data_IF_914067584050
#
_entry.id   IF_914067584050
#
_cell.length_a   1.000
_cell.length_b   1.000
_cell.length_c   1.000
_cell.angle_alpha   90.00
_cell.angle_beta   90.00
_cell.angle_gamma   90.00
#
_symmetry.space_group_name_H-M   'P 1'
#
loop_
_entity.id
_entity.type
_entity.pdbx_description
1 polymer ?
#
# COMPACT_ATOMS: atom_id res chain seq x y z
N UNK A 1 -10.25 59.86 -0.46
CA UNK A 1 -11.40 59.56 0.48
C UNK A 1 -11.73 57.84 0.45
N UNK A 2 -11.62 57.86 1.73
CA UNK A 2 -11.47 56.15 2.46
C UNK A 2 -12.73 55.39 2.08
N UNK A 3 -12.55 53.67 2.05
CA UNK A 3 -13.96 52.94 1.74
C UNK A 3 -13.44 51.59 2.17
N UNK A 4 -13.14 51.72 3.29
CA UNK A 4 -13.05 50.64 4.12
C UNK A 4 -14.59 49.69 4.27
N UNK A 5 -14.58 47.91 3.98
CA UNK A 5 -15.38 47.39 4.10
C UNK A 5 -14.76 46.04 4.42
N UNK A 6 -14.76 45.59 5.83
CA UNK A 6 -14.49 44.01 6.45
C UNK A 6 -15.70 43.37 5.68
N UNK A 7 -15.65 42.06 5.27
CA UNK A 7 -16.13 40.86 5.30
C UNK A 7 -15.88 39.60 6.22
N UNK A 8 -15.71 39.91 7.13
CA UNK A 8 -15.15 37.96 8.03
C UNK A 8 -16.72 37.56 8.13
N UNK A 9 -16.49 36.67 7.02
CA UNK A 9 -17.66 35.30 7.73
C UNK A 9 -17.52 34.54 8.87
N UNK A 10 -18.75 34.68 9.59
CA UNK A 10 -19.05 33.42 10.69
C UNK A 10 -18.83 31.76 10.48
N UNK A 11 -18.01 31.57 10.98
CA UNK A 11 -18.33 29.65 11.18
C UNK A 11 -19.62 29.34 11.81
N UNK A 12 -20.43 28.33 11.48
CA UNK A 12 -21.78 28.30 11.60
C UNK A 12 -21.33 27.31 13.11
N UNK A 13 -21.85 27.67 13.90
CA UNK A 13 -21.69 26.93 15.77
C UNK A 13 -22.04 25.33 15.53
N UNK A 14 -22.78 24.71 14.76
CA UNK A 14 -23.54 23.33 14.91
C UNK A 14 -22.59 21.86 15.20
N UNK A 15 -21.06 22.15 14.68
CA UNK A 15 -20.11 21.04 15.39
C UNK A 15 -20.02 20.85 16.96
N UNK A 16 -20.58 20.65 17.55
CA UNK A 16 -20.12 20.94 19.16
C UNK A 16 -20.88 19.80 20.07
N UNK A 17 -21.70 18.41 19.39
CA UNK A 17 -22.53 17.63 19.83
C UNK A 17 -22.57 16.40 18.89
N UNK A 18 -21.54 15.56 18.84
CA UNK A 18 -21.63 14.39 18.23
C UNK A 18 -20.17 13.57 18.77
N UNK A 19 -19.90 13.44 19.72
CA UNK A 19 -19.06 12.86 20.66
C UNK A 19 -19.05 12.19 22.02
N UNK A 20 -20.45 11.55 21.90
CA UNK A 20 -20.83 10.53 23.15
C UNK A 20 -21.58 9.58 22.46
N UNK A 21 -20.84 8.57 22.55
CA UNK A 21 -21.79 7.30 22.09
C UNK A 21 -21.01 6.11 21.34
N UNK A 22 -20.35 5.02 21.86
CA UNK A 22 -20.15 3.92 21.75
C UNK A 22 -19.21 2.81 21.99
N UNK A 23 -19.18 2.39 22.83
CA UNK A 23 -18.34 1.86 23.53
C UNK A 23 -19.10 0.77 23.09
N UNK A 24 -18.49 -0.29 22.47
CA UNK A 24 -17.97 -2.09 21.81
C UNK A 24 -17.26 -2.66 21.52
N UNK A 25 -16.78 -3.51 22.19
CA UNK A 25 -15.66 -4.88 22.20
C UNK A 25 -14.81 -4.65 20.99
N UNK A 26 -13.86 -4.12 21.70
CA UNK A 26 -12.33 -4.70 21.69
C UNK A 26 -11.85 -5.96 22.05
N UNK A 27 -12.04 -6.98 20.93
CA UNK A 27 -11.34 -8.39 21.29
C UNK A 27 -9.66 -8.14 21.47
N UNK A 28 -9.62 -8.22 22.68
CA UNK A 28 -8.13 -8.87 22.82
C UNK A 28 -7.09 -9.29 21.94
N UNK A 29 -6.70 -9.11 21.18
CA UNK A 29 -5.41 -9.54 20.26
C UNK A 29 -4.14 -9.63 21.04
N UNK A 30 -3.87 -10.79 22.10
CA UNK A 30 -2.56 -11.19 22.81
C UNK A 30 -1.28 -11.37 21.67
N UNK A 31 -0.71 -10.49 21.60
CA UNK A 31 1.11 -10.82 21.52
C UNK A 31 1.70 -11.49 22.43
N UNK A 32 1.54 -12.20 21.90
CA UNK A 32 2.63 -13.51 22.72
C UNK A 32 4.37 -13.66 22.45
N UNK A 33 4.88 -12.44 23.45
CA UNK A 33 6.13 -12.98 23.55
C UNK A 33 6.75 -14.44 24.43
N UNK A 34 7.60 -14.93 23.40
CA UNK A 34 7.59 -16.13 24.38
C UNK A 34 9.59 -15.99 24.54
N UNK A 35 9.51 -16.36 25.58
CA UNK A 35 10.76 -16.41 26.98
C UNK A 35 11.40 -17.31 26.95
N UNK A 36 12.75 -17.83 25.61
CA UNK A 36 12.56 -19.48 26.82
C UNK A 36 13.84 -18.80 27.24
N UNK A 37 14.59 -19.22 28.39
CA UNK A 37 15.51 -18.85 29.53
C UNK A 37 16.56 -20.04 29.26
N UNK A 38 17.80 -19.14 28.61
CA UNK A 38 18.70 -19.78 28.90
C UNK A 38 19.99 -18.93 28.98
N UNK A 39 20.43 -19.19 30.08
CA UNK A 39 21.63 -18.05 30.68
C UNK A 39 22.64 -18.22 30.13
N UNK A 40 22.63 -17.40 29.30
CA UNK A 40 24.25 -16.95 28.24
C UNK A 40 24.53 -15.55 28.81
N UNK A 41 26.13 -15.68 29.23
CA UNK A 41 26.66 -14.51 29.54
C UNK A 41 26.33 -12.96 29.06
N UNK A 42 26.61 -12.26 30.16
CA UNK A 42 25.87 -10.66 29.59
C UNK A 42 26.98 -10.00 28.75
N UNK A 43 26.89 -9.91 27.16
CA UNK A 43 26.75 -9.27 26.69
C UNK A 43 25.82 -8.36 26.40
N UNK A 44 25.96 -7.02 26.77
CA UNK A 44 24.74 -6.14 25.82
C UNK A 44 24.56 -5.74 24.62
N UNK A 45 23.87 -7.18 24.07
CA UNK A 45 23.74 -6.90 22.55
C UNK A 45 21.94 -5.71 22.55
N UNK A 46 22.08 -4.88 21.90
CA UNK A 46 21.21 -4.36 21.81
C UNK A 46 20.16 -5.03 20.88
N UNK A 47 19.19 -5.52 21.62
CA UNK A 47 18.35 -6.82 20.82
C UNK A 47 17.59 -6.00 19.88
N UNK A 48 17.68 -5.20 18.52
CA UNK A 48 16.79 -4.40 18.19
C UNK A 48 15.66 -5.44 17.88
N UNK A 49 14.62 -4.61 18.48
CA UNK A 49 12.77 -4.86 18.08
C UNK A 49 12.73 -5.37 16.54
N UNK A 50 12.44 -6.64 16.54
CA UNK A 50 12.03 -7.28 15.21
C UNK A 50 10.85 -6.85 15.14
N UNK A 51 10.29 -6.73 14.20
CA UNK A 51 8.67 -6.36 13.93
C UNK A 51 8.67 -7.93 12.73
N UNK A 52 7.47 -8.54 12.89
CA UNK A 52 7.03 -9.60 11.82
C UNK A 52 5.72 -9.62 11.37
N UNK A 53 5.73 -9.80 9.73
CA UNK A 53 4.40 -9.50 9.19
C UNK A 53 4.33 -11.25 8.56
N UNK A 54 3.03 -11.67 9.11
CA UNK A 54 2.70 -13.37 8.64
C UNK A 54 1.74 -12.99 8.11
N UNK A 55 2.12 -14.05 6.92
CA UNK A 55 0.77 -14.05 5.48
C UNK A 55 -0.03 -14.96 6.17
N UNK A 56 -1.54 -15.27 5.51
CA UNK A 56 -2.26 -16.01 5.69
C UNK A 56 -1.92 -17.53 5.57
N UNK A 57 -0.65 -17.90 4.91
CA UNK A 57 -0.11 -19.17 4.60
C UNK A 57 1.31 -19.60 5.32
N UNK A 58 1.03 -18.60 6.57
CA UNK A 58 1.81 -18.72 7.96
C UNK A 58 3.54 -18.59 7.33
N UNK A 59 3.52 -17.78 5.86
CA UNK A 59 5.06 -17.51 5.77
C UNK A 59 5.29 -16.23 6.83
N UNK A 60 6.80 -15.90 6.66
CA UNK A 60 7.02 -14.26 7.55
C UNK A 60 7.92 -13.51 6.89
N UNK A 61 8.21 -12.78 7.32
CA UNK A 61 8.79 -11.41 7.05
C UNK A 61 8.95 -10.76 8.25
N UNK A 62 10.83 -10.49 8.74
CA UNK A 62 10.88 -9.51 9.60
C UNK A 62 11.63 -8.23 9.20
N UNK A 63 11.72 -7.24 10.23
CA UNK A 63 11.98 -6.30 9.76
C UNK A 63 12.61 -4.85 11.26
N UNK A 64 13.47 -4.89 10.91
CA UNK A 64 14.31 -3.87 11.98
C UNK A 64 13.37 -2.72 12.25
N UNK A 65 13.48 -2.13 13.28
CA UNK A 65 13.12 -1.18 13.73
C UNK A 65 13.95 -0.12 12.71
N UNK A 66 14.62 0.08 12.74
CA UNK A 66 15.66 0.99 11.84
C UNK A 66 14.97 1.15 10.38
N UNK A 67 14.63 -0.11 9.94
CA UNK A 67 13.85 0.05 8.07
C UNK A 67 12.37 0.47 8.44
N UNK A 68 11.45 0.14 9.38
CA UNK A 68 10.36 0.78 9.95
C UNK A 68 10.26 2.29 9.79
N UNK A 69 11.50 3.09 10.86
CA UNK A 69 11.45 4.39 11.12
C UNK A 69 11.85 4.71 9.38
N UNK A 70 12.64 4.74 8.71
CA UNK A 70 12.58 4.97 7.68
C UNK A 70 11.44 5.09 6.66
N UNK A 71 10.78 3.74 6.79
CA UNK A 71 9.45 3.47 5.99
C UNK A 71 8.72 4.50 6.67
N UNK A 72 8.49 4.89 7.88
CA UNK A 72 7.85 6.14 8.24
C UNK A 72 7.79 7.20 8.13
N UNK A 73 8.99 7.94 7.91
CA UNK A 73 9.66 9.31 7.55
C UNK A 73 9.67 9.37 5.98
N UNK A 74 9.53 8.26 5.54
CA UNK A 74 9.35 8.64 3.65
C UNK A 74 7.92 8.68 3.92
N UNK A 75 6.91 8.20 4.44
CA UNK A 75 5.41 7.72 4.36
C UNK A 75 5.20 9.52 4.81
N UNK A 76 5.47 10.06 5.68
CA UNK A 76 4.99 11.37 6.22
C UNK A 76 5.77 12.11 4.95
N UNK A 77 6.74 12.08 4.91
CA UNK A 77 6.96 13.32 3.89
C UNK A 77 6.32 13.07 2.64
N UNK A 78 5.95 12.09 1.87
CA UNK A 78 5.15 11.49 0.91
C UNK A 78 3.79 12.67 1.19
N UNK A 79 3.97 11.97 2.46
CA UNK A 79 2.10 12.64 2.53
C UNK A 79 2.35 14.24 3.28
N UNK A 80 3.17 14.91 3.43
CA UNK A 80 3.69 16.26 3.64
C UNK A 80 3.13 17.43 2.09
N UNK A 81 4.26 16.63 0.86
CA UNK A 81 3.80 16.82 -0.48
C UNK A 81 2.27 17.17 -0.89
N UNK A 82 1.43 15.71 -0.56
CA UNK A 82 0.17 15.77 -0.61
C UNK A 82 -0.41 16.81 -0.16
N UNK A 83 -0.16 17.60 1.27
CA UNK A 83 -0.73 19.01 2.15
C UNK A 83 -0.26 20.16 1.37
N UNK A 84 1.34 20.22 0.93
CA UNK A 84 1.53 21.48 0.53
C UNK A 84 1.30 21.82 -0.90
N UNK A 85 1.46 20.75 -1.70
CA UNK A 85 0.77 20.52 -2.97
C UNK A 85 -0.68 21.13 -3.70
N UNK A 86 -0.73 23.01 -3.82
CA UNK A 86 -1.68 23.71 -4.39
C UNK A 86 -2.21 22.96 -5.73
N UNK A 87 -1.01 22.26 -6.35
CA UNK A 87 -1.58 21.84 -7.82
C UNK A 87 -2.58 20.30 -7.84
N UNK A 88 -1.98 19.80 -6.73
CA UNK A 88 -3.15 18.62 -6.62
C UNK A 88 -4.03 18.48 -6.11
N UNK A 89 -5.31 18.05 -6.99
CA UNK A 89 -6.51 17.84 -6.55
C UNK A 89 -6.70 16.93 -6.23
N UNK A 90 -6.71 16.33 -4.77
CA UNK A 90 -7.01 14.72 -4.07
C UNK A 90 -8.85 14.89 -4.61
N UNK A 91 -9.15 13.97 -5.12
CA UNK A 91 -10.92 13.72 -5.25
C UNK A 91 -11.22 13.16 -4.23
N UNK A 92 -10.95 13.17 -2.62
CA UNK A 92 -11.00 12.00 -1.93
C UNK A 92 -12.40 12.07 -1.71
N UNK A 93 -12.77 10.44 -1.18
CA UNK A 93 -14.42 9.71 -1.30
C UNK A 93 -14.74 11.13 -0.06
N UNK A 94 -14.00 11.63 1.08
CA UNK A 94 -14.93 12.50 1.93
C UNK A 94 -16.11 14.14 0.88
N UNK A 95 -14.82 13.88 0.06
CA UNK A 95 -15.03 15.47 -0.81
C UNK A 95 -16.69 14.89 -1.51
N UNK A 96 -16.24 13.92 -2.02
CA UNK A 96 -17.58 13.60 -3.03
C UNK A 96 -18.58 12.62 -2.74
N UNK A 97 -19.20 12.44 -1.59
CA UNK A 97 -19.43 11.28 -0.98
C UNK A 97 -19.89 10.38 -1.31
N UNK A 98 -18.45 10.10 -2.50
CA UNK A 98 -18.26 8.62 -3.06
C UNK A 98 -18.48 7.32 -2.31
N UNK A 99 -19.56 6.40 -2.19
CA UNK A 99 -19.61 5.58 -1.13
C UNK A 99 -18.43 4.29 -1.37
N UNK A 100 -17.20 4.21 -0.66
CA UNK A 100 -16.46 3.12 -1.20
C UNK A 100 -17.02 2.02 -1.26
N UNK A 101 -16.48 1.28 -2.14
CA UNK A 101 -17.18 -0.07 -2.42
C UNK A 101 -16.20 -0.99 -1.38
N UNK A 102 -16.21 -2.03 -0.52
CA UNK A 102 -15.85 -3.25 -0.54
C UNK A 102 -15.26 -4.30 -1.27
N UNK A 103 -13.80 -4.40 -1.49
CA UNK A 103 -13.45 -5.25 -2.11
C UNK A 103 -13.81 -6.79 -2.46
N UNK A 104 -14.47 -7.43 -3.12
CA UNK A 104 -14.91 -8.66 -3.26
C UNK A 104 -14.21 -9.75 -2.96
N UNK A 105 -14.87 -10.74 -2.58
CA UNK A 105 -13.39 -11.77 -1.97
C UNK A 105 -12.97 -12.63 -3.33
N UNK A 106 -14.33 -12.57 -4.55
CA UNK A 106 -13.95 -13.17 -6.06
C UNK A 106 -13.46 -12.14 -6.58
N UNK A 107 -12.98 -10.76 -6.15
CA UNK A 107 -12.48 -9.92 -6.94
C UNK A 107 -11.08 -9.22 -6.60
N UNK A 108 -10.23 -10.45 -5.73
CA UNK A 108 -9.06 -9.77 -4.70
C UNK A 108 -8.15 -8.69 -5.72
N UNK A 109 -7.66 -8.99 -6.50
CA UNK A 109 -7.31 -7.98 -7.94
C UNK A 109 -7.39 -6.56 -7.35
N UNK A 110 -8.85 -6.22 -7.24
CA UNK A 110 -9.25 -4.99 -7.42
C UNK A 110 -8.65 -4.14 -5.98
N UNK A 111 -7.97 -4.81 -5.24
CA UNK A 111 -7.51 -4.14 -4.09
C UNK A 111 -5.77 -3.41 -4.33
N UNK A 112 -5.52 -3.96 -5.88
CA UNK A 112 -3.79 -3.41 -6.28
C UNK A 112 -3.77 -2.54 -6.59
N UNK A 113 -2.65 -1.71 -6.02
CA UNK A 113 -3.19 0.24 -6.00
C UNK A 113 -3.25 0.75 -7.59
N UNK A 114 -2.83 -0.01 -8.70
CA UNK A 114 -3.23 0.62 -9.75
C UNK A 114 -4.28 0.29 -10.14
N UNK A 115 -5.06 -0.61 -9.46
CA UNK A 115 -6.51 -0.88 -9.60
C UNK A 115 -7.46 0.45 -8.84
N UNK A 116 -6.99 0.51 -7.50
CA UNK A 116 -7.51 1.65 -6.55
C UNK A 116 -7.19 2.85 -6.60
N UNK A 117 -6.05 3.50 -7.75
CA UNK A 117 -5.64 4.63 -7.52
C UNK A 117 -5.35 4.71 -9.45
N UNK A 118 -6.14 6.00 -9.98
CA UNK A 118 -5.50 6.67 -11.38
C UNK A 118 -5.41 7.72 -10.96
N UNK A 119 -4.14 8.20 -11.54
CA UNK A 119 -3.68 9.30 -11.86
C UNK A 119 -4.45 9.87 -13.23
N UNK A 120 -5.08 10.52 -13.64
CA UNK A 120 -5.99 11.27 -14.85
C UNK A 120 -5.06 12.22 -15.08
N UNK A 121 -4.57 13.42 -14.47
CA UNK A 121 -3.62 14.24 -15.22
C UNK A 121 -2.48 14.54 -13.89
N UNK A 122 -1.72 15.90 -14.27
CA UNK A 122 -0.74 16.03 -13.49
C UNK A 122 -1.15 16.62 -11.89
N UNK A 123 -1.90 16.83 -11.55
CA UNK A 123 -3.01 17.50 -10.76
C UNK A 123 -4.02 16.80 -10.11
N UNK A 124 -4.56 15.31 -10.60
CA UNK A 124 -5.91 14.61 -10.16
C UNK A 124 -5.40 13.37 -9.89
N UNK A 125 -5.73 13.26 -8.92
CA UNK A 125 -6.01 11.91 -8.19
C UNK A 125 -7.38 11.06 -8.28
N UNK A 126 -7.85 10.31 -8.81
CA UNK A 126 -8.88 9.74 -8.23
C UNK A 126 -8.66 8.07 -7.76
N UNK A 127 -9.41 8.22 -6.57
CA UNK A 127 -9.47 7.62 -5.00
C UNK A 127 -10.75 6.58 -4.98
N UNK A 128 -11.57 6.92 -6.23
CA UNK A 128 -13.36 6.39 -6.39
C UNK A 128 -12.97 4.76 -5.09
N UNK A 129 -12.11 4.27 -5.99
CA UNK A 129 -11.80 2.90 -6.01
C UNK A 129 -11.45 1.74 -4.94
N UNK A 130 -10.92 2.92 -4.03
CA UNK A 130 -10.30 2.47 -2.59
C UNK A 130 -11.23 1.15 -1.63
N UNK A 131 -10.30 0.34 -1.30
CA UNK A 131 -11.46 -0.64 -0.78
C UNK A 131 -11.58 -0.20 0.82
N UNK A 132 -12.95 -0.14 0.87
CA UNK A 132 -13.34 -0.17 1.87
C UNK A 132 -13.43 -0.43 3.20
N UNK A 133 -12.98 -2.38 2.54
CA UNK A 133 -12.47 -3.00 3.93
C UNK A 133 -11.10 -2.48 4.35
N UNK A 134 -10.61 -1.77 4.01
CA UNK A 134 -8.88 -1.73 4.08
C UNK A 134 -8.24 -0.30 4.08
N UNK A 135 -9.22 -0.03 5.00
CA UNK A 135 -9.11 1.66 5.83
C UNK A 135 -7.52 2.19 6.19
N UNK A 136 -7.72 0.82 6.94
CA UNK A 136 -5.81 0.43 7.53
C UNK A 136 -5.22 0.82 6.55
N UNK A 137 -4.73 0.70 5.32
CA UNK A 137 -4.06 0.63 3.70
C UNK A 137 -4.36 1.79 3.31
N UNK A 138 -4.82 2.87 3.85
CA UNK A 138 -5.56 4.05 3.03
C UNK A 138 -3.89 4.52 3.05
N UNK A 139 -3.03 5.20 3.74
CA UNK A 139 -1.69 5.25 3.45
C UNK A 139 -0.76 4.57 2.50
N UNK A 140 -0.99 3.50 2.57
CA UNK A 140 -0.33 3.06 1.47
C UNK A 140 -0.93 3.43 0.07
N UNK A 141 -2.07 3.33 -0.11
CA UNK A 141 -2.52 4.01 -1.19
C UNK A 141 -2.32 5.52 -1.77
N UNK A 142 -2.30 5.64 -0.67
CA UNK A 142 -1.91 7.52 -0.81
C UNK A 142 -0.23 7.80 -1.41
N UNK A 143 1.04 6.73 -0.49
CA UNK A 143 2.40 6.78 -1.13
C UNK A 143 2.20 6.57 -2.73
N UNK A 144 1.23 5.34 -2.87
CA UNK A 144 1.18 4.66 -4.27
C UNK A 144 0.69 6.23 -5.54
N UNK A 145 0.10 6.90 -5.01
CA UNK A 145 -1.04 8.22 -6.04
C UNK A 145 0.28 9.10 -5.81
N UNK A 146 0.91 9.43 -4.94
CA UNK A 146 2.19 10.64 -4.70
C UNK A 146 3.24 10.48 -6.14
N UNK A 147 3.28 8.80 -5.64
CA UNK A 147 4.73 8.45 -6.37
C UNK A 147 4.45 8.64 -8.11
N UNK A 148 3.83 7.62 -8.00
CA UNK A 148 2.38 8.02 -9.85
C UNK A 148 2.92 8.83 -10.20
N UNK A 149 1.95 10.12 -9.46
CA UNK A 149 1.99 11.17 -9.88
C UNK A 149 3.00 12.09 -10.52
N UNK A 150 4.22 11.81 -9.25
CA UNK A 150 5.40 12.13 -9.92
C UNK A 150 6.09 11.71 -11.31
N UNK A 151 5.92 10.49 -11.12
CA UNK A 151 6.48 9.60 -12.27
C UNK A 151 5.62 10.51 -13.53
N UNK A 152 4.71 10.39 -13.55
CA UNK A 152 3.10 11.13 -14.65
C UNK A 152 3.79 12.79 -14.91
N UNK A 153 4.24 13.73 -14.00
CA UNK A 153 4.36 14.90 -14.18
C UNK A 153 5.91 15.11 -14.39
N UNK A 154 7.05 13.81 -14.04
CA UNK A 154 8.35 13.89 -14.84
C UNK A 154 8.23 12.45 -16.08
N UNK A 155 7.20 12.17 -16.46
CA UNK A 155 7.17 11.57 -17.82
C UNK A 155 8.04 12.10 -19.28
N UNK A 156 8.87 11.87 -18.59
CA UNK A 156 9.85 11.71 -20.38
C UNK A 156 9.29 10.43 -21.66
N UNK A 157 8.13 10.90 -22.49
CA UNK A 157 7.35 10.22 -23.57
C UNK A 157 8.50 9.29 -24.41
N UNK A 158 10.04 9.03 -24.51
CA UNK A 158 10.87 8.84 -24.93
C UNK A 158 11.24 7.43 -24.04
N UNK A 159 11.42 7.24 -23.01
CA UNK A 159 11.68 6.17 -21.71
C UNK A 159 11.45 4.30 -22.26
N UNK A 160 12.57 4.16 -22.66
CA UNK A 160 12.72 2.65 -22.66
C UNK A 160 11.44 1.61 -22.03
N UNK A 161 11.31 0.70 -22.59
CA UNK A 161 10.26 0.28 -21.83
C UNK A 161 10.23 -0.53 -20.05
N UNK A 162 11.64 -1.02 -20.37
CA UNK A 162 12.35 -1.57 -19.01
C UNK A 162 12.32 -0.44 -18.31
N UNK A 163 12.86 0.70 -18.49
CA UNK A 163 12.88 2.16 -17.52
C UNK A 163 11.41 2.06 -17.04
N UNK A 164 10.33 2.20 -17.52
CA UNK A 164 8.65 2.30 -17.54
C UNK A 164 8.20 1.53 -16.00
N UNK A 165 8.90 -0.03 -16.60
CA UNK A 165 8.15 -1.34 -15.58
C UNK A 165 9.24 -0.91 -14.54
N UNK A 166 10.75 -0.64 -14.20
CA UNK A 166 11.51 -0.06 -13.33
C UNK A 166 10.79 0.68 -12.83
N UNK A 167 10.43 2.19 -13.09
CA UNK A 167 9.73 2.81 -12.53
C UNK A 167 8.42 2.60 -11.49
N UNK A 168 8.01 1.80 -12.23
CA UNK A 168 6.23 1.66 -11.49
C UNK A 168 6.48 0.43 -10.54
N UNK A 169 7.70 -0.85 -10.51
CA UNK A 169 8.57 -1.25 -9.51
C UNK A 169 8.79 -0.43 -7.84
N UNK A 170 9.06 1.28 -8.48
CA UNK A 170 9.56 1.67 -7.24
C UNK A 170 8.46 2.05 -6.81
N UNK A 171 7.67 2.36 -7.46
CA UNK A 171 6.11 3.25 -7.47
C UNK A 171 5.17 2.51 -6.27
N UNK A 172 5.32 0.58 -6.83
CA UNK A 172 4.33 -0.05 -6.24
C UNK A 172 6.01 -0.37 -4.74
N UNK A 173 6.92 -0.31 -4.69
CA UNK A 173 8.21 -0.62 -3.55
C UNK A 173 7.49 0.77 -2.53
N UNK A 174 7.17 1.59 -2.99
CA UNK A 174 5.99 3.16 -2.05
C UNK A 174 4.93 2.49 -1.33
N UNK A 175 4.37 1.75 -1.86
CA UNK A 175 3.23 1.18 -1.72
C UNK A 175 3.10 0.26 -0.96
N UNK A 176 4.11 -0.92 -1.01
CA UNK A 176 4.22 -1.74 0.04
C UNK A 176 4.97 -1.60 1.61
N UNK A 177 5.53 -0.57 1.37
CA UNK A 177 6.51 -0.12 2.69
C UNK A 177 4.78 1.18 3.32
N UNK A 178 4.12 1.57 2.57
CA UNK A 178 2.87 1.84 3.28
C UNK A 178 2.08 1.13 3.50
N UNK A 179 2.31 -0.49 2.89
CA UNK A 179 1.20 -1.23 3.61
C UNK A 179 1.88 -2.37 4.90
N UNK A 180 3.07 -2.28 4.82
CA UNK A 180 4.19 -3.19 6.24
C UNK A 180 4.12 -1.89 7.35
N UNK A 181 3.96 -0.63 7.08
CA UNK A 181 3.49 0.16 8.53
C UNK A 181 2.37 -0.24 8.65
N UNK A 182 1.12 0.24 7.68
CA UNK A 182 -0.37 -0.29 7.98
C UNK A 182 0.02 -1.83 8.97
N UNK A 183 0.12 -2.88 8.42
CA UNK A 183 0.37 -4.56 9.31
C UNK A 183 1.15 -4.25 10.75
N UNK A 184 1.96 -3.71 10.74
CA UNK A 184 3.30 -3.47 11.94
C UNK A 184 2.71 -2.49 12.97
N UNK A 185 2.45 -1.39 12.74
CA UNK A 185 2.05 -0.18 13.47
C UNK A 185 1.16 0.58 13.51
N UNK A 186 -0.11 -0.03 12.45
CA UNK A 186 -1.56 0.61 12.89
C UNK A 186 -2.39 -0.48 13.07
N UNK A 187 -1.76 -2.27 12.97
CA UNK A 187 -2.62 -2.90 13.12
C UNK A 187 -3.67 -3.34 12.02
N UNK A 188 -3.38 -3.08 10.99
CA UNK A 188 -3.84 -4.03 9.26
C UNK A 188 -4.11 -5.12 9.36
N UNK A 189 -5.15 -5.50 9.12
CA UNK A 189 -5.12 -7.04 8.94
C UNK A 189 -4.31 -8.21 7.84
N UNK A 190 -3.90 -9.44 7.95
CA UNK A 190 -3.89 -10.02 6.85
C UNK A 190 -4.27 -9.84 5.75
N UNK A 191 -4.27 -9.74 4.37
CA UNK A 191 -4.64 -9.52 3.40
C UNK A 191 -3.65 -9.95 1.98
N UNK A 192 -4.10 -11.57 1.71
CA UNK A 192 -3.40 -12.15 0.92
C UNK A 192 -3.03 -10.99 -0.31
N UNK A 193 -3.45 -10.36 -0.85
CA UNK A 193 -3.14 -10.07 -2.08
C UNK A 193 -1.96 -8.92 -2.38
N UNK A 194 -2.38 -7.94 -0.85
CA UNK A 194 -1.60 -6.76 -0.54
C UNK A 194 -0.05 -7.63 0.24
N UNK A 195 -0.38 -8.64 0.55
CA UNK A 195 1.01 -9.45 1.54
C UNK A 195 1.69 -10.54 0.23
N UNK A 196 1.22 -10.63 -1.02
CA UNK A 196 1.87 -11.10 -1.95
C UNK A 196 2.50 -9.99 -2.83
N UNK A 197 2.59 -8.79 -2.67
CA UNK A 197 3.39 -7.72 -2.74
C UNK A 197 4.60 -7.83 -2.53
N UNK A 198 4.52 -7.93 -0.84
CA UNK A 198 5.36 -7.89 0.56
C UNK A 198 6.35 -9.01 0.01
N UNK A 199 5.96 -10.26 -0.15
CA UNK A 199 6.70 -11.53 0.08
C UNK A 199 7.30 -11.47 -1.27
N UNK A 200 6.85 -11.45 -2.60
CA UNK A 200 6.99 -11.13 -4.15
C UNK A 200 8.37 -10.23 -4.29
N UNK A 201 8.27 -8.94 -3.70
CA UNK A 201 9.32 -8.43 -3.42
C UNK A 201 10.58 -8.91 -2.79
N UNK A 202 10.38 -9.50 -1.81
CA UNK A 202 11.26 -9.96 -0.48
C UNK A 202 12.03 -11.07 -1.35
N UNK A 203 11.18 -11.67 -2.11
CA UNK A 203 11.81 -13.10 -3.25
C UNK A 203 12.77 -12.43 -4.36
N UNK A 204 12.47 -11.02 -4.91
CA UNK A 204 13.00 -10.29 -6.29
C UNK A 204 12.33 -10.84 -7.29
N UNK A 205 10.96 -11.24 -6.95
CA UNK A 205 9.67 -11.53 -7.70
C UNK A 205 8.70 -10.22 -8.39
N UNK A 206 8.74 -8.97 -7.46
CA UNK A 206 7.69 -8.09 -7.89
C UNK A 206 7.65 -7.54 -9.05
N UNK A 207 8.88 -6.97 -10.44
CA UNK A 207 8.98 -7.22 -11.29
C UNK A 207 8.57 -8.31 -12.39
N UNK A 208 7.98 -9.61 -12.24
CA UNK A 208 7.65 -10.50 -12.86
C UNK A 208 6.38 -10.10 -12.75
N UNK A 209 5.73 -10.25 -11.17
CA UNK A 209 4.52 -9.47 -10.62
C UNK A 209 3.93 -9.04 -11.75
N UNK A 210 4.30 -7.37 -11.93
CA UNK A 210 3.69 -6.55 -12.38
C UNK A 210 3.37 -6.35 -13.80
N UNK A 211 4.68 -6.89 -14.09
CA UNK A 211 4.40 -7.59 -15.58
C UNK A 211 3.20 -8.58 -16.22
N UNK A 212 3.28 -9.81 -15.13
CA UNK A 212 1.89 -10.67 -15.29
C UNK A 212 0.63 -10.21 -14.74
N UNK A 213 0.33 -9.74 -14.16
CA UNK A 213 -1.06 -8.71 -13.69
C UNK A 213 -1.30 -7.70 -13.95
N UNK A 214 -0.36 -7.35 -15.26
CA UNK A 214 -0.68 -5.98 -16.94
C UNK A 214 -1.27 -4.85 -16.06
N UNK A 215 -0.11 -4.38 -15.43
CA UNK A 215 -0.99 -3.22 -14.99
C UNK A 215 -1.20 -1.73 -15.62
N UNK A 216 -2.55 -1.44 -16.17
CA UNK A 216 -2.97 -1.00 -17.34
C UNK A 216 -1.69 0.12 -17.02
N UNK A 217 -1.48 0.90 -16.34
CA UNK A 217 -0.18 2.14 -16.42
C UNK A 217 0.99 1.77 -16.97
N UNK A 218 1.71 0.42 -17.04
CA UNK A 218 2.70 0.27 -17.51
C UNK A 218 2.29 -0.45 -19.27
N UNK A 219 1.29 -0.57 -19.59
CA UNK A 219 1.07 -0.79 -21.08
C UNK A 219 1.46 -1.75 -21.74
N UNK A 220 1.48 -1.32 -23.14
CA UNK A 220 2.87 -2.42 -23.71
C UNK A 220 4.21 -3.06 -23.34
N UNK A 221 4.71 -1.95 -22.45
CA UNK A 221 5.93 -2.61 -22.16
C UNK A 221 5.98 -3.51 -21.25
N UNK A 222 4.57 -3.95 -20.21
CA UNK A 222 4.75 -5.32 -19.49
C UNK A 222 4.60 -6.52 -20.45
N UNK A 223 3.88 -6.44 -21.33
CA UNK A 223 4.28 -7.16 -22.20
C UNK A 223 5.21 -7.75 -23.34
N UNK A 224 5.97 -6.77 -23.59
CA UNK A 224 7.35 -6.86 -24.37
C UNK A 224 8.15 -7.17 -23.05
N UNK A 225 8.42 -6.83 -22.04
CA UNK A 225 8.99 -7.82 -21.12
C UNK A 225 8.42 -9.09 -20.41
N UNK A 226 7.56 -9.56 -20.51
CA UNK A 226 7.16 -10.72 -20.46
C UNK A 226 7.74 -11.72 -21.68
N UNK A 227 7.75 -11.12 -22.62
CA UNK A 227 7.74 -12.11 -23.97
C UNK A 227 10.05 -11.75 -24.21
N UNK A 228 10.52 -11.14 -23.50
CA UNK A 228 12.24 -11.09 -23.32
C UNK A 228 12.26 -11.52 -22.12
N UNK A 229 11.38 -12.26 -20.83
CA UNK A 229 12.22 -12.73 -19.89
C UNK A 229 10.93 -13.81 -19.53
N UNK A 230 10.53 -15.13 -20.12
CA UNK A 230 9.51 -15.91 -20.04
C UNK A 230 10.10 -16.56 -18.60
N UNK A 231 11.09 -16.92 -18.33
CA UNK A 231 11.76 -17.51 -16.93
C UNK A 231 11.19 -17.11 -15.78
N UNK A 232 11.73 -15.69 -16.09
CA UNK A 232 11.49 -15.09 -15.03
C UNK A 232 9.95 -15.33 -14.58
N UNK A 233 8.87 -14.70 -15.09
CA UNK A 233 7.35 -15.08 -15.59
C UNK A 233 6.81 -16.51 -15.07
N UNK A 234 7.56 -17.45 -15.51
CA UNK A 234 7.12 -18.88 -15.01
C UNK A 234 7.77 -19.08 -13.22
N UNK A 235 9.04 -18.38 -12.86
CA UNK A 235 9.33 -18.62 -11.88
C UNK A 235 8.52 -18.01 -10.69
N UNK A 236 7.60 -16.73 -11.26
CA UNK A 236 7.03 -15.72 -10.25
C UNK A 236 5.88 -17.06 -10.56
N UNK A 237 5.41 -17.57 -11.17
CA UNK A 237 4.09 -18.00 -11.61
C UNK A 237 4.29 -19.79 -10.45
N UNK A 238 5.47 -20.22 -10.73
CA UNK A 238 5.56 -20.95 -9.90
C UNK A 238 5.70 -20.89 -8.42
N UNK A 239 6.49 -19.87 -7.98
CA UNK A 239 6.31 -19.04 -6.72
C UNK A 239 5.40 -19.11 -6.30
N UNK A 240 4.45 -18.25 -6.98
CA UNK A 240 2.75 -18.07 -6.51
C UNK A 240 2.22 -18.59 -6.57
N UNK A 241 1.59 -19.93 -7.08
CA UNK A 241 1.23 -21.17 -6.62
C UNK A 241 1.53 -21.96 -5.55
N UNK A 242 3.12 -21.90 -5.09
CA UNK A 242 3.33 -22.18 -3.70
C UNK A 242 3.05 -21.53 -2.53
N UNK A 243 3.19 -20.36 -2.86
CA UNK A 243 2.76 -19.12 -1.47
C UNK A 243 1.37 -18.41 -1.12
N UNK A 244 1.15 -18.45 -2.73
CA UNK A 244 -0.48 -17.37 -2.70
C UNK A 244 -1.59 -18.50 -3.47
N UNK A 245 -1.96 -19.56 -3.58
CA UNK A 245 -2.62 -20.17 -4.07
C UNK A 245 -4.00 -19.35 -3.94
N UNK A 246 -4.57 -19.62 -5.18
CA UNK A 246 -6.04 -19.61 -5.71
C UNK A 246 -7.30 -19.78 -4.63
N UNK A 247 -7.94 -19.39 -3.64
CA UNK A 247 -9.01 -20.88 -3.65
C UNK A 247 -10.04 -21.36 -4.44
N UNK A 248 -9.55 -22.43 -3.93
CA UNK A 248 -9.40 -24.35 -4.88
C UNK A 248 -8.60 -24.93 -5.82
N UNK A 249 -7.29 -24.01 -5.55
CA UNK A 249 -5.93 -24.72 -6.35
C UNK A 249 -5.33 -25.61 -5.17
N UNK A 250 -6.10 -25.92 -3.77
CA UNK A 250 -5.07 -26.89 -3.62
C UNK A 250 -5.72 -27.80 -2.38
N UNK A 251 -7.08 -27.99 -2.94
CA UNK A 251 -8.07 -29.10 -2.54
C UNK A 251 -7.75 -29.94 -3.41
N UNK A 252 -6.74 -30.60 -3.98
CA UNK A 252 -6.53 -32.02 -4.10
C UNK A 252 -6.48 -32.85 -2.56
N UNK A 253 -7.85 -33.42 -2.19
CA UNK A 253 -8.27 -34.68 -0.98
C UNK A 253 -6.82 -35.57 -1.91
N UNK A 254 -5.94 -35.82 -1.18
CA UNK A 254 -4.59 -36.68 -1.04
C UNK A 254 -4.97 -37.23 0.11
#
# INVERSE_FOLDING_TARGET
MNGELAVLAEIPRSLKEAVTGSARSLTRIRAAAILLGGTWALMPGTVAAQYTITAENGDTVQFESAALRTMLDTARALWTDLEVDLRVRYMTPAVNRVERVPVAAETPAASYPWNAVQVVDDSLIDVRNLPANLREADRAYYNYAVQRMRVVRGADPDVPCDSVLALEEQVVGSFIDGWILSRTLFGGPAFAPLDELVFARRAGLLRPLLARLNDPQVGACAGIWVDENPERVAAYDAWRREKFPLPGEGEEET
#
